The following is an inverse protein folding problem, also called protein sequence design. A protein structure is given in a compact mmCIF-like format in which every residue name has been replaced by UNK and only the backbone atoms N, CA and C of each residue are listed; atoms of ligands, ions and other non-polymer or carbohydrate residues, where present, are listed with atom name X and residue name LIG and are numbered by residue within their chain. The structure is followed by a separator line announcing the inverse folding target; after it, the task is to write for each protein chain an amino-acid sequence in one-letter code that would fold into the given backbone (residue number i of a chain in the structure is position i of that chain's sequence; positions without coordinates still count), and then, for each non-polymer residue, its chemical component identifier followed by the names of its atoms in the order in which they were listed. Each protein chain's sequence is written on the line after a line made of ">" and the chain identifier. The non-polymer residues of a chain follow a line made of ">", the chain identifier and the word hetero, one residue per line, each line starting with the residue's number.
data_IF_636629760753
#
_entry.id   IF_636629760753
#
_cell.length_a   1.000
_cell.length_b   1.000
_cell.length_c   1.000
_cell.angle_alpha   90.00
_cell.angle_beta   90.00
_cell.angle_gamma   90.00
#
_symmetry.space_group_name_H-M   'P 1'
#
loop_
_entity.id
_entity.type
_entity.pdbx_description
1 polymer ?
#
# COMPACT_ATOMS: atom_id res chain seq x y z
N UNK A 1 -24.97 -2.17 -22.97
CA UNK A 1 -24.58 -1.49 -22.08
C UNK A 1 -24.81 -2.81 -20.83
N UNK A 2 -23.54 -3.37 -20.63
CA UNK A 2 -23.67 -3.85 -19.03
C UNK A 2 -23.00 -3.20 -18.17
N UNK A 3 -23.74 -2.42 -17.36
CA UNK A 3 -23.05 -1.61 -16.41
C UNK A 3 -22.80 -2.66 -14.79
N UNK A 4 -21.79 -3.07 -14.75
CA UNK A 4 -21.19 -3.96 -13.59
C UNK A 4 -21.04 -2.67 -12.38
N UNK A 5 -21.89 -2.36 -11.71
CA UNK A 5 -21.99 -1.27 -10.58
C UNK A 5 -20.93 -2.55 -9.66
N UNK A 6 -20.06 -1.81 -8.54
CA UNK A 6 -19.56 -2.56 -7.15
C UNK A 6 -20.04 -1.78 -5.96
N UNK A 7 -20.12 -2.27 -5.25
CA UNK A 7 -20.15 -1.56 -3.75
C UNK A 7 -19.12 -2.25 -3.04
N UNK A 8 -18.76 -1.11 -1.92
CA UNK A 8 -18.21 -2.04 -0.78
C UNK A 8 -19.26 -1.77 0.26
N UNK A 9 -19.47 -3.01 0.73
CA UNK A 9 -20.93 -3.12 2.10
C UNK A 9 -19.70 -3.15 3.49
N UNK A 10 -20.76 -2.46 3.85
CA UNK A 10 -20.45 -2.38 5.37
C UNK A 10 -21.55 -3.16 6.22
N UNK A 11 -20.99 -4.05 7.48
CA UNK A 11 -21.79 -4.79 7.95
C UNK A 11 -22.46 -4.02 9.44
N UNK A 12 -23.67 -4.77 9.24
CA UNK A 12 -24.42 -4.11 10.35
C UNK A 12 -24.61 -5.29 11.51
N UNK A 13 -25.15 -5.42 12.88
CA UNK A 13 -25.93 -7.09 13.43
C UNK A 13 -27.14 -6.70 13.35
N UNK A 14 -27.99 -7.52 13.42
CA UNK A 14 -29.68 -7.73 13.09
C UNK A 14 -30.41 -6.69 13.65
N UNK A 15 -30.21 -6.21 14.73
CA UNK A 15 -30.79 -5.29 15.27
C UNK A 15 -30.49 -3.68 14.95
N UNK A 16 -29.53 -3.66 14.11
CA UNK A 16 -28.81 -2.28 13.41
C UNK A 16 -27.87 -1.58 13.92
N UNK A 17 -27.66 -2.55 14.93
CA UNK A 17 -26.14 -1.66 15.44
C UNK A 17 -24.50 -1.98 14.57
N UNK A 18 -23.90 -1.32 14.36
CA UNK A 18 -22.49 -1.43 13.66
C UNK A 18 -22.13 -2.62 14.22
N UNK A 19 -21.54 -3.44 13.24
CA UNK A 19 -20.72 -5.12 13.49
C UNK A 19 -19.26 -4.72 13.88
N UNK A 20 -19.07 -4.92 15.58
CA UNK A 20 -17.98 -4.88 16.05
C UNK A 20 -16.46 -4.74 15.53
N UNK A 21 -16.75 -6.23 14.30
CA UNK A 21 -15.50 -7.05 13.50
C UNK A 21 -15.15 -6.07 12.41
N UNK A 22 -16.26 -5.14 11.83
CA UNK A 22 -16.17 -4.91 10.55
C UNK A 22 -15.10 -3.98 10.96
N UNK A 23 -14.20 -4.19 9.80
CA UNK A 23 -12.96 -3.44 9.69
C UNK A 23 -13.34 -1.69 9.02
N UNK A 24 -14.37 -1.52 8.34
CA UNK A 24 -14.82 -0.06 7.97
C UNK A 24 -15.47 0.44 9.12
N UNK A 25 -15.63 0.07 10.14
CA UNK A 25 -16.72 0.53 11.31
C UNK A 25 -15.60 0.79 12.74
N UNK A 26 -14.34 -0.43 12.45
CA UNK A 26 -13.07 -0.06 13.49
C UNK A 26 -12.59 1.36 12.62
N UNK A 27 -11.96 1.12 11.27
CA UNK A 27 -11.96 2.57 10.91
C UNK A 27 -12.18 3.82 11.03
N UNK A 28 -13.65 4.05 11.16
CA UNK A 28 -14.50 4.82 11.51
C UNK A 28 -14.24 5.75 12.79
N UNK A 29 -14.55 4.52 13.66
CA UNK A 29 -14.25 5.01 15.29
C UNK A 29 -12.80 5.69 15.67
N UNK A 30 -12.09 5.06 15.06
CA UNK A 30 -10.96 5.72 15.53
C UNK A 30 -10.34 7.10 14.61
N UNK A 31 -10.96 7.35 13.36
CA UNK A 31 -11.60 8.57 12.81
C UNK A 31 -12.51 9.33 13.36
N UNK A 32 -13.45 8.74 13.90
CA UNK A 32 -14.18 10.36 14.55
C UNK A 32 -13.48 10.14 16.10
N UNK A 33 -12.91 9.55 16.92
CA UNK A 33 -12.17 10.12 17.86
C UNK A 33 -11.38 11.08 17.60
N UNK A 34 -10.35 11.09 16.34
CA UNK A 34 -9.19 12.01 16.14
C UNK A 34 -9.82 13.12 15.96
N UNK A 35 -10.90 13.31 15.40
CA UNK A 35 -12.03 14.20 14.69
C UNK A 35 -12.34 14.96 16.26
N UNK A 36 -12.27 14.21 16.89
CA UNK A 36 -12.93 15.47 18.71
C UNK A 36 -12.13 15.50 19.26
N UNK A 37 -10.98 15.56 18.53
CA UNK A 37 -9.71 16.11 19.30
C UNK A 37 -8.97 17.10 18.25
N UNK A 38 -9.94 17.32 17.41
CA UNK A 38 -9.25 18.22 16.60
C UNK A 38 -8.18 18.11 15.63
N UNK A 39 -8.00 16.65 15.27
CA UNK A 39 -6.81 15.34 14.22
C UNK A 39 -7.74 14.82 13.05
N UNK A 40 -7.18 15.77 12.08
CA UNK A 40 -7.54 15.07 10.73
C UNK A 40 -6.63 14.43 9.70
N UNK A 41 -6.86 13.10 9.71
CA UNK A 41 -5.56 11.94 9.02
C UNK A 41 -5.78 12.47 7.83
N UNK A 42 -4.71 12.53 6.97
CA UNK A 42 -4.40 12.30 5.46
C UNK A 42 -3.59 11.41 5.31
N UNK A 43 -4.09 10.34 4.15
CA UNK A 43 -3.58 9.14 4.14
C UNK A 43 -3.40 9.15 2.57
N UNK A 44 -2.44 8.10 2.74
CA UNK A 44 -1.94 7.64 1.03
C UNK A 44 -1.75 6.07 1.23
N UNK A 45 -1.32 5.32 0.30
CA UNK A 45 -1.01 4.06 0.15
C UNK A 45 -0.23 3.57 -1.08
N UNK A 46 0.54 2.70 -0.51
CA UNK A 46 1.78 2.75 -1.81
C UNK A 46 1.72 0.67 -1.61
N UNK A 47 1.58 0.53 -2.97
CA UNK A 47 1.04 -1.12 -2.88
C UNK A 47 1.96 -1.98 -4.14
N UNK A 48 2.79 -2.57 -3.71
CA UNK A 48 3.32 -3.57 -4.28
C UNK A 48 3.05 -4.94 -4.59
N UNK A 49 3.32 -5.19 -5.76
CA UNK A 49 2.82 -6.26 -6.56
C UNK A 49 3.48 -7.17 -7.67
N UNK A 50 3.75 -8.47 -7.53
CA UNK A 50 3.90 -9.46 -9.08
C UNK A 50 3.27 -9.29 -10.18
N UNK A 51 3.87 -9.09 -10.88
CA UNK A 51 3.04 -9.57 -12.47
C UNK A 51 3.72 -11.13 -12.73
N UNK A 52 2.56 -11.94 -12.77
CA UNK A 52 3.14 -13.90 -13.10
C UNK A 52 3.01 -14.13 -14.30
N UNK A 53 3.59 -15.54 -14.71
CA UNK A 53 3.30 -16.23 -15.57
C UNK A 53 1.89 -16.57 -15.60
N UNK A 54 0.79 -16.08 -16.07
CA UNK A 54 -0.57 -16.78 -16.22
C UNK A 54 -0.91 -18.27 -16.12
N UNK A 55 -0.43 -19.27 -16.73
CA UNK A 55 -0.37 -20.61 -16.86
C UNK A 55 -0.23 -20.89 -15.75
N UNK A 56 1.25 -20.32 -15.33
CA UNK A 56 2.01 -21.18 -14.40
C UNK A 56 0.90 -20.76 -12.59
N UNK A 57 0.92 -19.46 -12.67
CA UNK A 57 0.29 -19.13 -11.34
C UNK A 57 -1.68 -19.73 -11.49
N UNK A 58 -2.37 -20.57 -12.31
CA UNK A 58 -3.09 -21.28 -12.08
C UNK A 58 -3.05 -22.46 -12.24
N UNK A 59 -1.64 -22.94 -12.16
CA UNK A 59 -0.96 -24.38 -12.01
C UNK A 59 -0.30 -24.60 -10.15
N UNK A 60 -0.59 -22.59 -9.74
CA UNK A 60 -0.34 -22.84 -7.97
C UNK A 60 1.43 -22.68 -8.04
N UNK A 61 1.99 -22.23 -9.33
CA UNK A 61 3.33 -21.61 -9.59
C UNK A 61 3.71 -20.63 -9.47
N UNK A 62 4.34 -19.77 -8.72
CA UNK A 62 4.99 -18.30 -9.32
C UNK A 62 6.00 -18.43 -10.14
N UNK A 63 6.45 -17.88 -11.41
CA UNK A 63 6.94 -17.92 -12.28
C UNK A 63 6.88 -16.56 -12.70
N UNK A 64 8.38 -15.49 -13.12
CA UNK A 64 8.23 -13.86 -13.57
C UNK A 64 7.32 -14.34 -15.19
N UNK A 65 6.74 -13.11 -15.17
CA UNK A 65 6.03 -12.78 -16.69
C UNK A 65 6.75 -12.92 -18.01
N UNK A 66 6.30 -13.44 -18.74
CA UNK A 66 7.06 -12.91 -20.13
C UNK A 66 6.41 -11.04 -20.25
N UNK A 67 7.01 -9.88 -20.59
CA UNK A 67 6.41 -8.84 -20.34
C UNK A 67 5.41 -8.59 -21.76
N UNK A 68 4.39 -8.00 -21.30
CA UNK A 68 2.95 -8.13 -22.28
C UNK A 68 3.62 -7.15 -23.81
N UNK A 69 4.58 -6.00 -23.36
CA UNK A 69 4.19 -5.41 -24.52
C UNK A 69 5.74 -5.26 -25.74
N UNK A 70 6.66 -6.26 -24.51
CA UNK A 70 7.85 -6.65 -25.50
C UNK A 70 8.33 -7.42 -25.90
N UNK A 71 7.23 -8.94 -25.25
CA UNK A 71 7.82 -10.45 -25.58
C UNK A 71 8.75 -10.38 -24.51
N UNK A 72 9.32 -9.97 -23.73
CA UNK A 72 10.68 -10.54 -23.55
C UNK A 72 10.43 -11.06 -21.65
N UNK A 73 11.08 -11.66 -21.21
CA UNK A 73 10.83 -12.64 -20.04
C UNK A 73 11.41 -11.46 -19.15
N UNK A 74 10.75 -11.24 -18.07
CA UNK A 74 11.12 -10.33 -16.36
C UNK A 74 12.64 -11.26 -15.97
N UNK A 75 13.53 -10.64 -16.15
CA UNK A 75 14.69 -11.61 -15.77
C UNK A 75 15.51 -11.19 -14.81
N UNK A 76 15.42 -9.12 -14.58
CA UNK A 76 16.70 -8.46 -14.35
C UNK A 76 16.14 -8.10 -12.54
N UNK A 77 16.51 -7.99 -11.52
CA UNK A 77 16.79 -7.28 -10.84
C UNK A 77 17.36 -5.80 -10.71
N UNK A 78 16.30 -4.97 -10.93
CA UNK A 78 16.72 -3.77 -10.98
C UNK A 78 15.82 -2.57 -10.25
N UNK A 79 15.61 -2.06 -9.36
CA UNK A 79 15.06 -1.16 -8.61
C UNK A 79 14.78 -0.09 -9.90
N UNK A 80 13.46 0.66 -10.47
CA UNK A 80 13.40 1.89 -10.80
C UNK A 80 13.84 2.18 -12.21
N UNK A 81 13.64 0.41 -13.13
CA UNK A 81 13.92 0.08 -14.66
C UNK A 81 12.75 0.82 -15.65
N UNK A 82 12.87 1.93 -16.34
CA UNK A 82 12.34 2.70 -17.58
C UNK A 82 11.89 1.45 -18.37
N UNK A 83 12.92 0.28 -18.77
CA UNK A 83 12.85 -0.68 -19.59
C UNK A 83 11.84 -1.38 -19.50
N UNK A 84 11.75 -1.72 -17.22
CA UNK A 84 10.08 -3.07 -16.86
C UNK A 84 9.23 -2.01 -17.12
N UNK A 85 8.95 -0.80 -16.95
CA UNK A 85 7.91 -0.46 -17.33
C UNK A 85 7.55 -0.04 -18.80
N UNK A 86 8.23 0.04 -19.36
CA UNK A 86 8.15 -0.11 -20.87
C UNK A 86 7.69 -1.25 -21.20
N UNK A 87 7.74 -2.32 -20.76
CA UNK A 87 7.40 -3.74 -20.92
C UNK A 87 6.16 -3.97 -20.59
N UNK A 88 5.40 -3.06 -20.17
CA UNK A 88 3.85 -2.84 -19.21
C UNK A 88 3.14 -1.52 -19.21
N UNK A 89 3.51 -1.00 -20.46
CA UNK A 89 3.18 0.09 -20.62
C UNK A 89 1.79 0.26 -21.13
N UNK A 90 1.51 -1.01 -21.92
CA UNK A 90 0.14 -1.06 -21.84
C UNK A 90 -1.12 -1.08 -20.67
N UNK A 91 -0.53 -2.19 -19.98
CA UNK A 91 -0.96 -2.28 -19.09
C UNK A 91 -1.30 -1.66 -17.72
N UNK A 92 -0.65 -0.36 -17.83
CA UNK A 92 -0.30 0.83 -17.06
C UNK A 92 -1.18 1.99 -18.03
N UNK A 93 -1.47 2.02 -18.53
CA UNK A 93 -2.24 2.76 -19.56
C UNK A 93 -3.59 2.47 -19.07
N UNK A 94 -3.66 1.11 -19.22
CA UNK A 94 -5.48 0.48 -19.06
C UNK A 94 -5.44 0.87 -17.39
N UNK A 95 -4.64 0.92 -16.19
CA UNK A 95 -4.27 1.19 -15.13
C UNK A 95 -5.20 2.54 -14.99
N UNK A 96 -4.60 3.18 -15.60
CA UNK A 96 -4.74 4.81 -15.41
C UNK A 96 -6.20 5.04 -15.88
N UNK A 97 -6.48 4.77 -16.65
CA UNK A 97 -8.58 5.13 -17.99
C UNK A 97 -8.97 4.04 -16.61
N UNK A 98 -8.79 2.90 -15.87
CA UNK A 98 -9.91 2.49 -14.97
C UNK A 98 -9.81 2.86 -13.86
N UNK A 99 -8.89 3.08 -12.93
CA UNK A 99 -8.85 4.00 -11.72
C UNK A 99 -9.60 5.49 -11.71
N UNK A 100 -9.16 6.05 -12.94
CA UNK A 100 -9.94 7.23 -13.50
C UNK A 100 -11.26 7.59 -13.42
N UNK A 101 -11.79 6.15 -14.09
CA UNK A 101 -13.23 5.96 -14.54
C UNK A 101 -13.74 5.56 -13.12
N UNK A 102 -13.06 4.54 -12.15
CA UNK A 102 -13.76 4.52 -10.61
C UNK A 102 -13.01 5.60 -9.62
N UNK A 103 -12.85 6.85 -9.95
CA UNK A 103 -12.65 7.89 -9.48
C UNK A 103 -11.29 7.30 -7.93
N UNK A 104 -10.40 6.69 -8.42
CA UNK A 104 -9.62 5.83 -7.69
C UNK A 104 -7.95 7.14 -8.32
N UNK A 105 -7.72 7.38 -7.05
CA UNK A 105 -6.38 8.16 -7.75
C UNK A 105 -5.02 7.67 -7.60
N UNK A 106 -4.72 7.66 -8.54
CA UNK A 106 -3.15 7.18 -8.72
C UNK A 106 -2.30 8.34 -8.85
N UNK A 107 -0.97 7.70 -8.00
CA UNK A 107 0.17 8.83 -8.33
C UNK A 107 1.02 8.82 -9.31
N UNK A 108 1.78 7.62 -8.74
CA UNK A 108 2.78 6.95 -9.47
C UNK A 108 2.88 5.34 -9.83
N UNK A 109 3.58 4.95 -10.87
CA UNK A 109 4.03 3.42 -10.76
C UNK A 109 5.44 3.51 -10.84
N UNK A 110 6.28 1.94 -10.15
CA UNK A 110 7.37 2.18 -10.30
C UNK A 110 7.89 0.88 -10.67
N UNK A 111 9.29 -0.24 -11.37
CA UNK A 111 9.62 -1.15 -11.28
C UNK A 111 10.14 -1.29 -9.99
N UNK A 112 10.09 -2.50 -9.12
CA UNK A 112 10.14 -2.55 -7.84
C UNK A 112 11.67 -3.44 -7.83
N UNK A 113 12.48 -4.20 -6.89
CA UNK A 113 13.90 -4.10 -6.87
C UNK A 113 13.64 -5.64 -7.14
N UNK A 114 12.76 -6.86 -7.43
CA UNK A 114 12.60 -7.94 -8.15
C UNK A 114 11.84 -8.22 -9.90
N UNK A 115 12.48 -8.87 -10.67
CA UNK A 115 11.80 -9.35 -11.88
C UNK A 115 10.50 -9.21 -11.84
N UNK A 116 9.29 -8.86 -12.53
CA UNK A 116 8.02 -8.77 -12.70
C UNK A 116 7.21 -7.92 -11.33
N UNK A 117 8.09 -7.28 -10.59
CA UNK A 117 7.84 -6.68 -9.34
C UNK A 117 7.78 -5.48 -10.20
N UNK A 118 6.53 -4.79 -9.47
CA UNK A 118 5.86 -3.42 -9.53
C UNK A 118 5.17 -2.82 -8.09
N UNK A 119 5.31 -1.52 -8.30
CA UNK A 119 4.46 -0.40 -7.35
C UNK A 119 3.55 0.27 -8.11
N UNK A 120 2.76 0.07 -7.13
CA UNK A 120 1.51 1.64 -7.79
C UNK A 120 0.94 2.24 -6.45
N UNK A 121 1.46 3.73 -6.46
CA UNK A 121 1.15 4.79 -5.30
C UNK A 121 0.05 5.34 -5.48
N UNK A 122 -0.95 5.32 -4.56
CA UNK A 122 -2.09 6.68 -4.41
C UNK A 122 -1.83 7.51 -4.04
N UNK A 123 -2.27 8.71 -4.34
CA UNK A 123 -2.80 9.95 -3.80
C UNK A 123 -3.41 10.14 -2.35
N UNK A 124 -2.45 11.27 -1.91
CA UNK A 124 -3.41 11.54 -0.84
C UNK A 124 -4.67 11.90 -0.48
N UNK A 125 -5.22 11.19 0.49
CA UNK A 125 -6.62 12.07 0.86
C UNK A 125 -7.00 12.08 2.40
N UNK A 126 -7.57 13.02 2.28
CA UNK A 126 -7.98 13.36 4.01
C UNK A 126 -9.44 12.63 4.16
N UNK A 127 -9.49 11.65 3.85
CA UNK A 127 -10.82 10.55 4.00
C UNK A 127 -10.35 9.30 4.10
N UNK A 128 -9.68 8.74 5.45
CA UNK A 128 -8.84 7.33 5.23
C UNK A 128 -9.86 6.00 5.24
N UNK A 129 -11.18 6.47 5.12
CA UNK A 129 -12.14 5.28 4.83
C UNK A 129 -11.64 5.30 3.14
N UNK A 130 -12.01 6.26 2.39
CA UNK A 130 -12.14 6.44 0.59
C UNK A 130 -10.76 6.11 0.34
N UNK A 131 -9.54 6.16 0.93
CA UNK A 131 -8.40 5.76 0.84
C UNK A 131 -8.29 4.26 0.58
N UNK A 132 -8.96 3.76 1.75
CA UNK A 132 -9.10 2.15 1.83
C UNK A 132 -9.91 1.86 1.15
N UNK A 133 -10.51 2.70 0.60
CA UNK A 133 -11.43 1.60 -0.32
C UNK A 133 -10.48 2.05 -2.22
N UNK A 134 -10.09 2.72 -2.10
CA UNK A 134 -9.24 3.11 -3.71
C UNK A 134 -8.03 1.89 -3.10
N UNK A 135 -7.04 1.66 -2.19
CA UNK A 135 -6.34 0.51 -2.18
C UNK A 135 -7.01 -0.84 -2.49
N UNK A 136 -8.49 -1.10 -2.35
CA UNK A 136 -9.17 -2.41 -2.56
C UNK A 136 -9.72 -2.31 -4.26
N UNK A 137 -10.02 -1.39 -4.46
CA UNK A 137 -10.39 -1.05 -5.77
C UNK A 137 -9.06 -1.09 -6.82
N UNK A 138 -8.10 -0.68 -6.38
CA UNK A 138 -6.64 -0.73 -7.16
C UNK A 138 -6.55 -2.44 -7.21
N UNK A 139 -6.32 -2.83 -5.75
CA UNK A 139 -6.22 -4.39 -6.00
C UNK A 139 -6.81 -5.21 -7.17
N UNK A 140 -7.71 -4.87 -6.92
CA UNK A 140 -9.03 -5.98 -7.88
C UNK A 140 -8.95 -5.28 -9.44
N UNK A 141 -8.23 -3.69 -9.79
CA UNK A 141 -8.41 -3.24 -11.08
C UNK A 141 -6.55 -4.00 -11.43
N UNK A 142 -6.08 -4.28 -10.53
CA UNK A 142 -4.64 -4.59 -11.13
C UNK A 142 -4.71 -6.42 -11.46
N UNK A 143 -5.81 -6.84 -10.60
CA UNK A 143 -5.67 -8.19 -11.18
C UNK A 143 -6.65 -8.36 -12.28
N UNK A 144 -7.28 -7.49 -12.59
CA UNK A 144 -8.56 -7.91 -13.61
C UNK A 144 -8.18 -7.63 -15.01
N UNK A 145 -7.24 -6.61 -14.64
CA UNK A 145 -6.23 -5.96 -16.42
C UNK A 145 -4.87 -6.58 -16.29
N UNK A 146 -4.46 -7.15 -15.37
CA UNK A 146 -3.19 -8.14 -15.88
C UNK A 146 -3.77 -9.55 -16.66
N UNK A 147 -5.22 -10.44 -15.98
CA UNK A 147 -5.08 -10.82 -17.23
C UNK A 147 -5.81 -10.36 -18.50
N UNK A 148 -5.95 -9.53 -18.86
CA UNK A 148 -6.75 -8.71 -20.03
C UNK A 148 -5.68 -8.88 -20.88
N UNK A 149 -4.02 -8.55 -20.05
CA UNK A 149 -2.93 -8.41 -20.55
C UNK A 149 -1.78 -9.63 -20.83
N UNK A 150 -2.95 -11.13 -20.48
CA UNK A 150 -2.35 -12.54 -20.59
C UNK A 150 -1.35 -12.33 -19.49
N UNK A 151 -1.14 -12.00 -18.29
CA UNK A 151 -0.54 -12.05 -16.91
C UNK A 151 -1.57 -12.14 -15.95
N UNK A 152 -0.83 -12.83 -14.71
CA UNK A 152 -1.57 -13.14 -13.53
C UNK A 152 -0.95 -11.77 -12.66
N UNK A 153 -1.51 -11.54 -11.82
CA UNK A 153 -1.00 -10.21 -10.70
C UNK A 153 -1.55 -10.74 -9.46
N UNK A 154 -0.19 -11.08 -8.41
CA UNK A 154 -0.54 -11.17 -6.68
C UNK A 154 -0.18 -9.99 -6.02
N UNK A 155 -0.41 -10.16 -4.75
CA UNK A 155 -0.24 -8.87 -3.79
C UNK A 155 0.22 -9.89 -2.49
N UNK A 156 0.66 -10.95 -2.62
CA UNK A 156 1.27 -11.83 -1.57
C UNK A 156 2.34 -11.41 -0.94
N UNK A 157 2.65 -11.49 0.17
CA UNK A 157 3.03 -10.88 1.07
C UNK A 157 5.02 -11.19 0.18
N UNK A 158 5.46 -12.67 -0.13
CA UNK A 158 6.51 -13.19 -0.56
C UNK A 158 5.91 -14.52 -1.40
N UNK A 159 5.75 -13.94 -2.51
CA UNK A 159 5.48 -15.18 -3.41
C UNK A 159 6.54 -15.98 -3.92
N UNK A 160 7.67 -15.54 -4.15
CA UNK A 160 9.11 -16.21 -4.15
C UNK A 160 10.25 -16.28 -2.79
N UNK A 161 10.82 -17.26 -2.43
CA UNK A 161 11.84 -17.06 -1.05
C UNK A 161 12.89 -16.38 -1.59
N UNK A 162 13.74 -16.50 -2.52
CA UNK A 162 14.86 -16.02 -2.60
C UNK A 162 14.71 -14.43 -3.25
N UNK A 163 13.31 -13.82 -3.57
CA UNK A 163 13.10 -12.32 -3.79
C UNK A 163 12.57 -11.28 -3.08
N UNK A 164 12.60 -10.12 -3.70
CA UNK A 164 12.04 -9.51 -2.53
C UNK A 164 10.34 -9.50 -2.41
N UNK A 165 9.96 -9.11 -1.07
CA UNK A 165 8.80 -9.60 -0.58
C UNK A 165 7.66 -8.04 -1.18
N UNK A 166 6.43 -8.29 -1.26
CA UNK A 166 5.53 -7.34 -1.64
C UNK A 166 5.07 -6.37 -0.03
N UNK A 167 5.10 -5.11 -0.19
CA UNK A 167 4.80 -4.27 0.56
C UNK A 167 3.73 -3.60 0.52
N UNK A 168 2.81 -3.48 1.62
CA UNK A 168 1.69 -2.71 1.42
C UNK A 168 1.73 -1.19 2.87
N UNK A 169 2.34 0.05 1.97
CA UNK A 169 2.78 1.22 3.13
C UNK A 169 1.48 1.80 3.38
N UNK A 170 2.14 2.02 4.50
CA UNK A 170 0.75 3.46 4.86
C UNK A 170 1.06 4.67 5.06
N UNK A 171 1.29 5.97 4.64
CA UNK A 171 1.49 7.02 4.84
C UNK A 171 0.09 7.83 5.63
N UNK A 172 0.84 8.50 6.50
CA UNK A 172 -0.28 9.11 7.50
C UNK A 172 0.51 10.89 7.97
N UNK A 173 -0.55 11.61 7.53
CA UNK A 173 -0.23 12.90 8.14
C UNK A 173 -1.57 13.58 8.75
N UNK A 174 -1.06 14.52 9.80
CA UNK A 174 -2.24 14.68 10.86
C UNK A 174 -2.29 16.29 10.75
N UNK A 175 -3.76 16.80 9.99
CA UNK A 175 -4.07 18.46 10.20
C UNK A 175 -4.42 18.47 11.15
N UNK A 176 -4.35 20.09 11.56
CA UNK A 176 -5.27 20.18 12.81
C UNK A 176 -6.72 21.02 12.31
N UNK A 177 -7.73 21.82 12.76
CA UNK A 177 -8.71 22.23 12.76
C UNK A 177 -8.33 23.81 11.43
N UNK A 178 -7.26 24.10 11.73
CA UNK A 178 -6.55 24.87 10.64
C UNK A 178 -6.17 24.05 9.29
N UNK A 179 -6.08 23.35 9.31
CA UNK A 179 -5.39 22.83 8.18
C UNK A 179 -4.26 22.08 8.06
N UNK A 180 -3.71 22.77 9.20
CA UNK A 180 -1.85 22.90 8.91
C UNK A 180 -1.50 21.32 9.53
N UNK A 181 -0.54 20.95 9.13
CA UNK A 181 0.40 19.35 9.09
C UNK A 181 1.18 20.24 11.00
N UNK A 182 0.53 19.18 12.05
CA UNK A 182 0.96 19.08 13.12
C UNK A 182 2.22 18.13 13.47
N UNK A 183 2.55 17.15 12.15
CA UNK A 183 4.11 16.56 12.23
C UNK A 183 5.00 17.61 11.86
N UNK A 184 4.83 18.59 11.29
CA UNK A 184 5.59 19.86 10.84
C UNK A 184 5.56 20.96 11.96
N UNK A 185 6.78 21.60 12.56
CA UNK A 185 6.95 22.53 13.12
C UNK A 185 8.54 23.59 12.94
N UNK A 186 8.91 23.17 11.48
CA UNK A 186 9.73 24.01 10.31
C UNK A 186 11.03 23.61 10.96
N UNK A 187 11.40 22.89 11.34
CA UNK A 187 12.74 21.99 11.61
C UNK A 187 12.74 20.23 10.77
N UNK A 188 13.61 20.16 10.61
CA UNK A 188 14.54 18.90 9.51
C UNK A 188 13.92 17.79 10.51
N UNK A 189 13.44 17.55 11.51
CA UNK A 189 13.68 16.57 12.87
C UNK A 189 12.15 16.56 12.85
N UNK A 190 10.83 17.55 12.20
CA UNK A 190 9.57 17.38 12.70
C UNK A 190 8.93 17.59 13.84
N UNK A 191 7.79 17.74 14.07
CA UNK A 191 7.96 18.30 15.95
C UNK A 191 7.66 17.65 16.63
N UNK A 192 7.27 17.63 17.68
CA UNK A 192 6.94 16.69 19.09
C UNK A 192 5.66 15.39 18.98
N UNK A 193 4.68 16.05 18.28
CA UNK A 193 3.52 15.72 18.07
C UNK A 193 4.24 13.92 16.97
N UNK A 194 4.60 14.26 15.79
CA UNK A 194 5.11 13.24 15.24
C UNK A 194 6.10 12.24 15.73
N UNK A 195 7.07 12.54 17.00
CA UNK A 195 7.61 11.53 17.57
C UNK A 195 6.77 10.88 18.76
N UNK A 196 5.81 11.32 19.24
CA UNK A 196 4.57 10.98 19.90
C UNK A 196 4.25 10.18 19.14
N UNK A 197 3.49 10.00 18.05
CA UNK A 197 2.92 9.26 16.52
C UNK A 197 3.83 8.02 16.95
N UNK A 198 5.11 7.99 16.40
CA UNK A 198 5.90 7.21 16.25
C UNK A 198 6.17 6.24 17.56
N UNK A 199 6.21 7.08 18.83
CA UNK A 199 6.37 5.94 20.03
C UNK A 199 4.96 5.45 20.03
N UNK A 200 3.70 5.64 19.97
CA UNK A 200 2.84 5.34 20.27
C UNK A 200 2.60 4.17 19.45
N UNK A 201 3.07 4.09 17.86
CA UNK A 201 2.62 3.36 16.84
C UNK A 201 3.96 2.13 17.27
N UNK A 202 4.86 2.64 17.48
CA UNK A 202 5.85 1.44 18.37
C UNK A 202 5.86 0.80 19.38
N UNK A 203 4.80 1.26 20.12
CA UNK A 203 4.56 0.46 21.00
C UNK A 203 3.19 -0.51 21.06
N UNK A 204 2.53 0.02 19.76
CA UNK A 204 1.92 -1.25 20.19
C UNK A 204 1.91 -2.11 18.78
N UNK A 205 2.80 -1.80 17.81
CA UNK A 205 3.28 -2.66 16.94
C UNK A 205 3.68 -4.07 17.09
N UNK A 206 3.78 -4.82 18.20
CA UNK A 206 4.02 -6.65 18.66
C UNK A 206 2.64 -6.82 18.81
N UNK A 207 1.14 -6.14 19.25
CA UNK A 207 0.17 -6.72 19.23
C UNK A 207 -0.49 -6.39 17.57
N UNK A 208 0.14 -5.39 17.21
CA UNK A 208 -1.01 -5.41 15.98
C UNK A 208 0.05 -6.13 14.60
N UNK A 209 0.64 -6.97 14.77
CA UNK A 209 1.31 -7.91 14.04
C UNK A 209 0.31 -8.90 13.37
N UNK A 210 -0.37 -9.25 13.90
CA UNK A 210 -1.49 -10.26 13.99
C UNK A 210 -2.90 -9.12 12.81
N UNK A 211 -2.80 -8.06 12.65
CA UNK A 211 -3.12 -7.77 11.84
C UNK A 211 -2.00 -7.12 10.36
N UNK A 212 -1.32 -6.77 10.65
CA UNK A 212 -0.34 -6.48 9.54
C UNK A 212 0.49 -7.57 8.73
N UNK A 213 0.68 -8.74 9.54
CA UNK A 213 1.28 -9.90 9.33
C UNK A 213 0.61 -11.27 9.60
N UNK A 214 -0.47 -11.07 8.50
CA UNK A 214 -1.95 -11.57 9.22
C UNK A 214 -1.84 -13.46 8.62
N UNK A 215 -0.63 -13.69 7.93
CA UNK A 215 -0.88 -15.47 7.86
C UNK A 215 0.60 -15.34 8.17
N UNK A 216 1.35 -16.86 7.71
CA UNK A 216 2.69 -17.64 8.02
C UNK A 216 3.34 -16.85 6.73
N UNK A 217 2.69 -16.51 5.59
CA UNK A 217 3.41 -15.72 4.39
C UNK A 217 3.89 -14.49 4.73
N UNK A 218 3.19 -13.78 5.23
CA UNK A 218 3.64 -12.19 5.53
C UNK A 218 4.90 -12.01 6.53
N UNK A 219 5.13 -13.31 7.05
CA UNK A 219 6.20 -13.55 8.13
C UNK A 219 7.54 -14.15 7.09
N UNK A 220 6.98 -14.78 6.11
CA UNK A 220 8.75 -14.89 4.97
C UNK A 220 8.73 -13.15 4.35
N UNK A 221 8.15 -12.59 4.55
CA UNK A 221 9.03 -11.41 3.78
C UNK A 221 9.81 -10.46 5.07
N UNK A 222 9.75 -10.67 6.23
CA UNK A 222 10.66 -10.36 7.33
C UNK A 222 11.68 -10.85 7.66
N UNK A 223 12.15 -11.27 6.34
CA UNK A 223 13.95 -11.17 6.18
C UNK A 223 14.92 -10.55 6.52
N UNK A 224 16.32 -10.21 7.00
CA UNK A 224 17.42 -9.49 5.97
C UNK A 224 17.56 -9.52 4.68
N UNK A 225 18.14 -7.88 4.55
CA UNK A 225 18.19 -6.95 2.99
C UNK A 225 17.47 -7.37 2.06
N UNK A 226 15.92 -7.33 2.31
CA UNK A 226 14.66 -7.25 1.86
C UNK A 226 14.02 -5.96 1.74
N UNK A 227 14.61 -5.22 2.04
CA UNK A 227 13.98 -3.50 2.70
C UNK A 227 12.76 -3.87 3.46
N UNK A 228 12.39 -4.95 4.01
CA UNK A 228 11.38 -5.44 5.02
C UNK A 228 11.59 -5.04 6.68
N UNK A 229 11.04 -4.50 7.45
CA UNK A 229 11.54 -4.00 9.12
C UNK A 229 11.90 -5.62 9.56
N UNK A 230 12.78 -5.43 10.69
CA UNK A 230 12.79 -6.58 11.37
C UNK A 230 12.36 -6.23 12.95
N UNK A 231 12.54 -4.90 13.24
CA UNK A 231 12.48 -4.73 14.76
C UNK A 231 11.24 -3.36 14.64
N UNK A 232 10.79 -3.45 15.69
CA UNK A 232 10.06 -2.51 15.95
C UNK A 232 10.65 -1.24 16.29
N UNK A 233 11.08 -0.62 15.18
CA UNK A 233 12.21 0.56 15.19
C UNK A 233 11.42 1.61 13.91
N UNK A 234 12.14 3.14 14.07
CA UNK A 234 12.72 3.92 12.99
C UNK A 234 13.65 4.81 12.67
N UNK A 235 13.57 5.79 11.48
CA UNK A 235 14.10 6.33 11.11
C UNK A 235 13.99 7.40 9.66
N UNK A 236 14.72 8.59 9.94
CA UNK A 236 14.93 9.83 8.73
C UNK A 236 15.46 8.56 7.73
N UNK A 237 14.41 8.33 6.27
CA UNK A 237 15.04 8.26 5.29
C UNK A 237 15.60 6.57 5.27
N UNK A 238 14.94 5.85 5.88
CA UNK A 238 15.68 4.40 6.07
C UNK A 238 14.66 3.41 6.33
N UNK A 239 15.08 2.42 4.94
CA UNK A 239 13.94 1.94 4.23
C UNK A 239 13.80 0.19 5.08
N UNK A 240 14.74 0.05 5.96
CA UNK A 240 14.79 -1.30 6.71
C UNK A 240 14.00 -0.90 8.08
N UNK A 241 12.94 -0.24 8.46
CA UNK A 241 13.06 0.23 9.22
C UNK A 241 10.78 0.20 9.48
N UNK A 242 10.66 0.00 10.72
CA UNK A 242 8.98 -0.55 11.02
C UNK A 242 8.20 0.95 10.64
N UNK A 243 9.06 2.54 10.95
CA UNK A 243 8.11 3.52 10.30
C UNK A 243 9.06 3.98 10.19
N UNK A 244 9.21 4.69 9.00
CA UNK A 244 10.54 5.63 7.93
C UNK A 244 9.48 7.04 8.25
N UNK A 245 10.46 7.95 8.66
CA UNK A 245 10.26 9.16 8.40
C UNK A 245 10.66 9.54 6.74
N UNK A 246 10.18 10.02 5.59
CA UNK A 246 10.11 9.93 4.23
C UNK A 246 10.86 11.61 4.33
N UNK A 247 11.95 11.83 3.24
CA UNK A 247 12.21 13.10 3.01
C UNK A 247 11.04 13.78 2.18
N UNK A 248 10.60 14.87 2.93
CA UNK A 248 9.79 15.64 2.17
C UNK A 248 9.55 17.09 2.26
N UNK A 249 9.15 18.24 1.50
CA UNK A 249 8.63 19.26 2.12
C UNK A 249 7.63 19.26 3.54
N UNK A 250 8.01 20.47 4.21
CA UNK A 250 7.05 20.92 5.36
C UNK A 250 5.83 20.48 5.20
N UNK A 251 4.88 20.45 4.60
CA UNK A 251 3.61 20.42 3.93
C UNK A 251 3.06 18.69 4.05
N UNK A 252 4.58 18.04 3.38
CA UNK A 252 4.21 16.44 2.81
C UNK A 252 4.95 15.90 4.34
N UNK A 253 5.38 16.19 5.78
CA UNK A 253 5.64 15.70 6.45
C UNK A 253 4.66 14.68 7.06
N UNK A 254 5.38 13.57 7.06
CA UNK A 254 4.55 12.61 7.25
C UNK A 254 5.10 10.68 7.90
N UNK A 255 4.26 9.93 8.38
CA UNK A 255 4.98 8.82 9.05
C UNK A 255 4.85 7.98 7.83
N UNK A 256 4.91 6.79 7.95
CA UNK A 256 5.17 5.83 6.55
C UNK A 256 5.61 4.60 7.60
N UNK A 257 4.75 3.68 7.71
CA UNK A 257 3.93 2.18 8.25
C UNK A 257 4.34 1.16 7.21
N UNK A 258 5.92 0.63 7.15
CA UNK A 258 6.26 -0.64 6.20
C UNK A 258 6.07 -1.87 7.07
N UNK A 259 5.41 -1.97 8.16
CA UNK A 259 5.50 -3.79 8.37
C UNK A 259 4.54 -4.39 7.55
N UNK A 260 2.89 -3.89 7.25
CA UNK A 260 2.04 -4.54 6.52
C UNK A 260 2.61 -5.32 4.88
N UNK A 261 2.19 -6.39 4.75
CA UNK A 261 2.38 -6.95 3.12
C UNK A 261 1.97 -8.37 3.01
#
# INVERSE_FOLDING_TARGET
>A
MCIRDRVLGILYELDGEPCPVDPRHVLRRVVSRLADDGLYPVVALELEFYLLDSALADAGEAHPPVLPDTGRPAERTQVYSLADLDGVSSFLAEMESVCAAQRVPLGGASSEYAAGQFEINLEHVGDPIAAADHAILLQRAVKGIARKHGVAATFMAKPYPDSAGNGLHTHVSILDDSGRNIFDDGSEQGSDRLRQAIAGTLALLPESMAIFAPNANSYRRLIPGNYAPLAPNWGYNHRDVSLRIPVSGHKNRRLEHRVAG
#
